data_IF_470773334847
#
_entry.id   IF_470773334847
#
_cell.length_a   1.000
_cell.length_b   1.000
_cell.length_c   1.000
_cell.angle_alpha   90.00
_cell.angle_beta   90.00
_cell.angle_gamma   90.00
#
_symmetry.space_group_name_H-M   'P 1'
#
loop_
_entity.id
_entity.type
_entity.pdbx_description
1 polymer ?
#
# COMPACT_ATOMS: atom_id res chain seq x y z
N UNK A 1 95.38 35.02 -17.19
CA UNK A 1 96.49 34.22 -15.72
C UNK A 1 96.07 35.19 -14.43
N UNK A 2 95.86 34.21 -13.86
CA UNK A 2 95.58 34.29 -11.81
C UNK A 2 94.77 35.57 -11.66
N UNK A 3 94.10 35.16 -10.51
CA UNK A 3 93.48 35.21 -9.78
C UNK A 3 94.16 36.41 -8.78
N UNK A 4 93.53 36.75 -7.56
CA UNK A 4 92.12 36.19 -6.68
C UNK A 4 91.81 38.09 -6.23
N UNK A 5 90.50 37.72 -5.55
CA UNK A 5 89.92 38.90 -4.32
C UNK A 5 89.97 39.99 -4.21
N UNK A 6 89.08 39.76 -3.72
CA UNK A 6 89.04 41.28 -3.06
C UNK A 6 87.59 41.78 -2.23
N UNK A 7 87.81 42.22 -0.78
CA UNK A 7 86.74 42.73 0.47
C UNK A 7 85.28 42.04 0.37
N UNK A 8 84.65 42.32 1.35
CA UNK A 8 84.82 42.13 3.07
C UNK A 8 83.52 42.92 3.80
N UNK A 9 83.19 42.34 4.54
CA UNK A 9 82.20 42.86 5.58
C UNK A 9 80.96 43.28 5.41
N UNK A 10 79.69 43.06 5.72
CA UNK A 10 79.21 42.78 6.92
C UNK A 10 78.01 42.92 7.56
N UNK A 11 77.50 42.57 8.80
CA UNK A 11 76.34 43.21 9.79
C UNK A 11 75.01 42.54 9.11
N UNK A 12 74.15 42.33 9.99
CA UNK A 12 73.68 41.79 11.35
C UNK A 12 72.01 40.45 11.02
N UNK A 13 72.46 40.06 12.23
CA UNK A 13 72.25 39.55 13.25
C UNK A 13 71.89 38.42 13.89
N UNK A 14 71.54 37.90 14.91
CA UNK A 14 71.02 37.03 15.76
C UNK A 14 69.47 36.09 15.42
N UNK A 15 69.10 35.07 15.51
CA UNK A 15 68.48 34.85 17.12
C UNK A 15 68.87 32.94 16.78
N UNK A 16 68.87 32.69 17.84
CA UNK A 16 69.13 31.12 18.43
C UNK A 16 68.90 29.75 18.24
N UNK A 17 69.65 28.97 18.70
CA UNK A 17 69.69 27.85 19.41
C UNK A 17 69.23 26.32 18.55
N UNK A 18 69.88 25.59 18.71
CA UNK A 18 71.17 24.85 18.55
C UNK A 18 71.08 23.62 19.40
N UNK A 19 72.22 22.67 18.56
CA UNK A 19 72.55 21.19 18.85
C UNK A 19 71.51 20.27 18.40
N UNK A 20 71.77 18.86 18.04
CA UNK A 20 73.15 18.27 18.00
C UNK A 20 73.17 17.22 16.73
N UNK A 21 73.97 17.04 16.00
CA UNK A 21 75.73 17.14 16.15
C UNK A 21 76.15 15.39 16.69
N UNK A 22 77.12 15.01 15.44
CA UNK A 22 77.87 13.72 15.15
C UNK A 22 76.95 12.78 14.32
N UNK A 23 77.13 12.70 13.18
CA UNK A 23 77.45 11.11 12.64
C UNK A 23 78.43 10.77 12.36
N UNK A 24 78.56 9.29 12.76
CA UNK A 24 79.95 8.46 12.76
C UNK A 24 79.71 7.95 11.09
N UNK A 25 80.81 7.23 11.31
CA UNK A 25 81.03 6.21 9.62
C UNK A 25 79.74 4.82 9.81
N UNK A 26 79.67 4.87 8.67
CA UNK A 26 78.60 3.42 8.48
C UNK A 26 78.92 2.03 9.30
N UNK A 27 77.82 1.61 9.76
CA UNK A 27 78.24 0.17 10.06
C UNK A 27 78.40 -0.46 9.14
N UNK A 28 78.85 -2.27 9.50
CA UNK A 28 78.93 -3.72 8.67
C UNK A 28 77.35 -3.61 8.32
N UNK A 29 77.12 -4.03 7.05
CA UNK A 29 75.43 -4.79 7.12
C UNK A 29 75.30 -5.72 7.81
N UNK A 30 73.97 -5.15 7.78
CA UNK A 30 73.06 -6.24 8.46
C UNK A 30 73.00 -7.62 8.15
N UNK A 31 72.74 -8.69 9.26
CA UNK A 31 72.47 -9.93 8.55
C UNK A 31 71.44 -9.92 7.97
N UNK A 32 71.33 -10.65 6.64
CA UNK A 32 69.73 -10.47 5.82
C UNK A 32 68.78 -10.89 6.62
N UNK A 33 67.97 -10.31 6.68
CA UNK A 33 66.31 -10.29 7.45
C UNK A 33 65.94 -12.01 7.27
N UNK A 34 65.26 -12.19 8.16
CA UNK A 34 64.12 -13.63 8.18
C UNK A 34 63.27 -13.34 7.10
N UNK A 35 63.25 -14.56 6.17
CA UNK A 35 62.13 -15.33 5.35
C UNK A 35 60.83 -14.08 5.64
N UNK A 36 60.35 -13.56 4.43
CA UNK A 36 59.29 -12.51 4.73
C UNK A 36 57.83 -13.83 4.98
N UNK A 37 56.33 -12.76 5.63
CA UNK A 37 55.36 -13.96 5.84
C UNK A 37 54.95 -14.50 4.19
N UNK A 38 54.20 -15.92 4.52
CA UNK A 38 53.71 -16.39 3.10
C UNK A 38 52.84 -15.62 2.96
N UNK A 39 52.42 -15.38 1.47
CA UNK A 39 51.78 -14.64 0.73
C UNK A 39 50.37 -14.99 1.16
N UNK A 40 49.31 -13.98 1.11
CA UNK A 40 47.78 -14.44 1.70
C UNK A 40 47.51 -15.40 0.34
N UNK A 41 46.41 -16.42 0.85
CA UNK A 41 45.69 -17.16 0.12
C UNK A 41 44.77 -16.72 -1.24
N UNK A 42 45.07 -17.31 -2.24
CA UNK A 42 44.51 -16.73 -3.15
C UNK A 42 43.03 -16.68 -3.06
N UNK A 43 42.60 -15.90 -3.81
CA UNK A 43 40.70 -15.54 -3.91
C UNK A 43 40.64 -17.41 -4.58
N UNK A 44 39.27 -17.28 -3.52
CA UNK A 44 38.15 -18.59 -4.20
C UNK A 44 37.72 -18.40 -5.74
N UNK A 45 38.46 -19.36 -6.08
CA UNK A 45 37.84 -19.96 -7.74
C UNK A 45 36.58 -19.39 -7.96
N UNK A 46 35.99 -18.94 -8.71
CA UNK A 46 34.44 -18.31 -9.04
C UNK A 46 33.89 -19.71 -8.72
N UNK A 47 32.34 -19.72 -8.22
CA UNK A 47 31.65 -20.38 -7.87
C UNK A 47 31.39 -21.26 -9.31
N UNK A 48 31.40 -21.93 -9.88
CA UNK A 48 30.96 -22.82 -10.70
C UNK A 48 29.63 -22.57 -11.35
N UNK A 49 29.49 -22.60 -12.43
CA UNK A 49 27.85 -22.03 -13.02
C UNK A 49 27.09 -22.86 -12.14
N UNK A 50 25.89 -22.54 -12.21
CA UNK A 50 24.57 -23.52 -11.80
C UNK A 50 24.26 -24.36 -12.80
N UNK A 51 24.19 -25.83 -12.57
CA UNK A 51 23.71 -26.87 -13.22
C UNK A 51 22.50 -26.39 -14.18
N UNK A 52 22.58 -26.87 -15.62
CA UNK A 52 21.41 -25.92 -16.37
C UNK A 52 20.16 -26.71 -15.42
N UNK A 53 19.11 -25.62 -16.05
CA UNK A 53 17.51 -25.87 -15.06
C UNK A 53 17.49 -27.17 -15.40
N UNK A 54 16.96 -28.25 -14.23
CA UNK A 54 16.23 -29.50 -14.91
C UNK A 54 15.14 -29.42 -16.37
N UNK A 55 14.54 -30.33 -17.29
CA UNK A 55 13.89 -30.16 -17.40
C UNK A 55 12.55 -29.40 -17.39
N UNK A 56 11.91 -28.76 -17.30
CA UNK A 56 10.66 -28.02 -16.83
C UNK A 56 9.60 -29.38 -16.84
N UNK A 57 9.04 -29.52 -15.74
CA UNK A 57 7.88 -29.97 -15.56
C UNK A 57 6.91 -30.23 -16.75
N UNK A 58 6.28 -31.10 -17.55
CA UNK A 58 5.64 -31.31 -18.81
C UNK A 58 4.55 -30.12 -18.29
N UNK A 59 4.09 -28.89 -19.11
CA UNK A 59 2.95 -28.10 -19.03
C UNK A 59 1.69 -28.60 -18.32
N UNK A 60 1.40 -28.34 -16.83
CA UNK A 60 0.01 -28.53 -16.82
C UNK A 60 -0.89 -28.08 -17.82
N UNK A 61 -2.45 -29.08 -18.08
CA UNK A 61 -2.93 -28.82 -19.18
C UNK A 61 -3.65 -27.44 -19.28
N UNK A 62 -2.55 -26.68 -20.50
CA UNK A 62 -3.09 -25.48 -21.50
C UNK A 62 -4.69 -25.67 -21.98
N UNK A 63 -5.62 -25.73 -21.23
CA UNK A 63 -7.03 -25.83 -21.36
C UNK A 63 -8.00 -26.43 -20.52
N UNK A 64 -7.44 -25.73 -19.08
CA UNK A 64 -8.55 -25.19 -18.02
C UNK A 64 -9.64 -24.14 -18.64
N UNK A 65 -10.48 -24.23 -18.36
CA UNK A 65 -11.48 -23.19 -19.13
C UNK A 65 -12.17 -22.59 -17.23
N UNK A 66 -12.57 -21.44 -16.85
CA UNK A 66 -13.07 -21.10 -16.27
C UNK A 66 -14.65 -21.78 -16.01
N UNK A 67 -15.16 -21.85 -14.98
CA UNK A 67 -16.36 -22.63 -14.79
C UNK A 67 -17.62 -21.90 -14.28
N UNK A 68 -16.66 -20.67 -13.33
CA UNK A 68 -17.91 -19.84 -12.72
C UNK A 68 -17.78 -20.13 -10.83
N UNK A 69 -18.37 -19.00 -10.65
CA UNK A 69 -18.48 -19.05 -8.49
C UNK A 69 -19.53 -20.13 -8.15
N UNK A 70 -20.85 -19.63 -9.23
CA UNK A 70 -21.81 -20.61 -9.14
C UNK A 70 -21.54 -22.51 -8.78
N UNK A 71 -20.54 -22.56 -10.13
CA UNK A 71 -20.16 -24.09 -9.21
C UNK A 71 -18.82 -24.38 -8.62
N UNK A 72 -18.34 -23.76 -8.46
CA UNK A 72 -17.51 -23.91 -6.55
C UNK A 72 -18.44 -23.98 -5.57
N UNK A 73 -19.69 -22.98 -5.43
CA UNK A 73 -20.55 -23.11 -4.52
C UNK A 73 -21.28 -24.57 -4.22
N UNK A 74 -21.62 -24.83 -5.56
CA UNK A 74 -22.08 -26.49 -4.99
C UNK A 74 -21.81 -27.59 -4.63
N UNK A 75 -20.24 -27.25 -4.08
CA UNK A 75 -19.17 -27.84 -3.21
C UNK A 75 -18.68 -27.57 -2.37
N UNK A 76 -18.70 -26.02 -2.16
CA UNK A 76 -18.00 -25.23 -0.90
C UNK A 76 -18.84 -24.21 -0.53
N UNK A 77 -20.26 -24.24 -0.53
CA UNK A 77 -20.82 -23.25 0.15
C UNK A 77 -21.09 -22.69 1.12
N UNK A 78 -20.23 -22.98 2.20
CA UNK A 78 -19.77 -22.30 3.35
C UNK A 78 -19.22 -20.89 3.34
N UNK A 79 -17.99 -21.53 2.12
CA UNK A 79 -17.09 -20.60 1.59
C UNK A 79 -17.48 -19.32 0.81
N UNK A 80 -18.70 -20.47 -0.20
CA UNK A 80 -19.19 -19.07 -1.31
C UNK A 80 -19.82 -18.25 -0.07
N UNK A 81 -21.21 -18.71 0.68
CA UNK A 81 -21.69 -17.74 1.67
C UNK A 81 -21.18 -16.63 2.19
N UNK A 82 -20.17 -17.04 2.51
CA UNK A 82 -19.39 -15.81 3.32
C UNK A 82 -18.58 -15.31 2.27
N UNK A 83 -17.86 -15.36 1.10
CA UNK A 83 -17.33 -14.99 0.15
C UNK A 83 -18.16 -13.71 -0.73
N UNK A 84 -19.53 -13.79 -0.55
CA UNK A 84 -20.47 -13.35 -1.20
C UNK A 84 -20.79 -11.98 -0.38
N UNK A 85 -20.41 -12.35 0.47
CA UNK A 85 -21.15 -11.29 1.56
C UNK A 85 -19.63 -10.39 1.58
N UNK A 86 -18.74 -10.12 0.79
CA UNK A 86 -17.93 -9.55 0.42
C UNK A 86 -18.09 -8.50 -0.56
N UNK A 87 -17.07 -7.37 -0.58
CA UNK A 87 -17.08 -6.37 -2.01
C UNK A 87 -16.59 -6.88 -3.39
N UNK A 88 -15.74 -8.31 -3.36
CA UNK A 88 -14.91 -8.86 -4.23
C UNK A 88 -15.60 -9.16 -5.48
N UNK A 89 -17.07 -9.90 -5.41
CA UNK A 89 -18.35 -10.26 -6.26
C UNK A 89 -19.11 -8.86 -7.05
N UNK A 90 -19.07 -8.22 -5.79
CA UNK A 90 -20.06 -6.95 -6.22
C UNK A 90 -19.30 -5.64 -6.54
N UNK A 91 -17.23 -5.64 -7.10
CA UNK A 91 -16.86 -4.49 -7.77
C UNK A 91 -17.19 -4.27 -8.75
N UNK A 92 -18.08 -4.98 -9.79
CA UNK A 92 -18.50 -4.25 -11.08
C UNK A 92 -19.71 -5.32 -11.55
N UNK A 93 -20.69 -5.51 -11.11
CA UNK A 93 -22.08 -5.98 -11.43
C UNK A 93 -22.25 -5.88 -12.74
N UNK A 94 -23.28 -6.59 -13.30
CA UNK A 94 -24.04 -6.47 -14.60
C UNK A 94 -25.33 -5.46 -14.12
N UNK A 95 -25.96 -5.70 -15.13
CA UNK A 95 -26.88 -4.03 -14.97
C UNK A 95 -28.45 -4.52 -15.68
N UNK A 96 -29.41 -5.28 -15.74
CA UNK A 96 -30.28 -5.38 -16.77
C UNK A 96 -31.51 -4.79 -15.79
N UNK A 97 -32.17 -3.81 -16.50
CA UNK A 97 -33.41 -3.16 -16.26
C UNK A 97 -33.40 -2.29 -14.73
N UNK A 98 -32.76 -2.57 -14.17
CA UNK A 98 -32.72 -2.50 -12.50
C UNK A 98 -31.26 -2.70 -11.99
N UNK A 99 -31.41 -1.80 -10.62
CA UNK A 99 -29.92 -1.75 -9.64
C UNK A 99 -30.16 -3.26 -9.35
N UNK A 100 -28.64 -3.66 -9.29
CA UNK A 100 -28.13 -4.27 -8.63
C UNK A 100 -27.96 -4.60 -7.15
N UNK A 101 -28.54 -5.92 -6.83
CA UNK A 101 -28.56 -6.10 -4.79
C UNK A 101 -26.99 -6.35 -4.84
N UNK A 102 -27.34 -5.31 -3.87
CA UNK A 102 -25.96 -5.75 -2.76
C UNK A 102 -26.31 -5.96 -1.36
N UNK A 103 -25.84 -7.14 -0.71
CA UNK A 103 -25.75 -7.70 0.71
C UNK A 103 -26.41 -6.39 1.85
N UNK A 104 -25.56 -5.57 1.79
CA UNK A 104 -25.74 -4.35 2.68
C UNK A 104 -25.71 -3.03 2.50
N UNK A 105 -26.14 -2.60 1.11
CA UNK A 105 -26.04 -1.53 0.74
C UNK A 105 -27.28 -1.25 -0.71
N UNK A 106 -27.77 0.04 -0.42
CA UNK A 106 -28.64 0.48 -1.64
C UNK A 106 -28.17 1.41 -2.98
N UNK A 107 -28.29 0.97 -4.07
CA UNK A 107 -27.99 1.82 -4.61
C UNK A 107 -29.26 2.33 -5.95
N UNK A 108 -30.07 3.08 -5.29
CA UNK A 108 -31.11 3.48 -5.47
C UNK A 108 -31.68 5.33 -6.79
N UNK A 109 -29.98 4.97 -7.01
CA UNK A 109 -29.72 6.26 -7.79
C UNK A 109 -29.06 7.08 -8.91
N UNK A 110 -29.13 7.31 -9.92
CA UNK A 110 -28.51 7.24 -10.93
C UNK A 110 -28.12 8.57 -11.66
N UNK A 111 -26.95 8.73 -12.36
CA UNK A 111 -26.80 10.20 -12.44
C UNK A 111 -27.92 10.81 -13.58
N UNK A 112 -28.02 12.28 -13.68
CA UNK A 112 -28.93 12.77 -13.83
C UNK A 112 -29.11 12.44 -15.33
N UNK A 113 -30.83 11.81 -15.64
CA UNK A 113 -30.65 11.64 -17.17
C UNK A 113 -31.07 9.99 -17.80
N UNK A 114 -30.24 9.33 -16.47
CA UNK A 114 -30.14 7.98 -17.22
C UNK A 114 -31.00 7.49 -16.15
N UNK A 115 -31.62 6.47 -16.84
CA UNK A 115 -32.38 5.38 -16.28
C UNK A 115 -31.71 3.58 -15.91
N UNK A 116 -31.84 2.93 -15.51
CA UNK A 116 -31.59 1.57 -14.93
C UNK A 116 -31.04 0.57 -16.66
N UNK A 117 -32.25 1.25 -17.57
CA UNK A 117 -32.29 0.47 -18.79
C UNK A 117 -30.80 1.34 -20.09
N UNK A 118 -30.37 2.75 -19.95
CA UNK A 118 -29.04 3.32 -20.09
C UNK A 118 -27.97 2.67 -19.71
N UNK A 119 -28.36 1.85 -18.41
CA UNK A 119 -26.70 1.48 -17.52
C UNK A 119 -26.53 -0.43 -18.07
N UNK A 120 -25.27 -0.42 -18.27
CA UNK A 120 -24.99 -2.02 -18.89
C UNK A 120 -24.53 -2.72 -17.32
N UNK A 121 -23.12 -2.11 -16.76
CA UNK A 121 -22.57 -2.40 -15.81
C UNK A 121 -22.36 -0.99 -14.36
N UNK A 122 -22.45 -1.54 -13.60
CA UNK A 122 -22.06 -0.83 -12.38
C UNK A 122 -20.42 -0.97 -11.97
N UNK A 123 -19.65 0.13 -11.65
CA UNK A 123 -18.42 0.25 -10.66
C UNK A 123 -18.15 0.54 -9.73
N UNK A 124 -18.31 -0.55 -8.57
CA UNK A 124 -18.19 -0.63 -6.75
C UNK A 124 -19.84 -0.55 -6.82
N UNK A 125 -20.11 0.37 -6.12
CA UNK A 125 -22.18 0.58 -5.66
C UNK A 125 -21.93 -0.35 -3.98
N UNK A 126 -21.24 -1.23 -4.06
CA UNK A 126 -21.19 -2.10 -2.62
C UNK A 126 -21.01 -1.54 -1.70
N UNK A 127 -20.48 -0.37 -1.00
CA UNK A 127 -19.62 0.24 -0.39
C UNK A 127 -19.77 1.98 -0.15
N UNK A 128 -18.62 2.40 -0.73
CA UNK A 128 -17.95 3.67 -0.57
C UNK A 128 -18.84 4.44 -1.95
N UNK A 129 -18.60 3.70 -3.45
CA UNK A 129 -19.11 4.75 -4.37
C UNK A 129 -19.00 3.80 -5.62
N UNK A 130 -20.50 4.63 -6.62
CA UNK A 130 -20.60 3.53 -7.66
C UNK A 130 -20.20 4.82 -8.79
N UNK A 131 -19.54 4.25 -9.77
CA UNK A 131 -19.68 4.75 -11.54
C UNK A 131 -20.24 3.96 -12.05
N UNK A 132 -21.05 3.95 -13.36
CA UNK A 132 -21.87 3.40 -14.02
C UNK A 132 -21.20 3.20 -15.40
N UNK A 133 -21.67 2.58 -16.41
CA UNK A 133 -20.77 1.87 -17.70
C UNK A 133 -22.69 1.97 -18.61
N UNK A 134 -22.57 2.94 -19.50
CA UNK A 134 -23.36 2.55 -20.37
C UNK A 134 -23.34 1.68 -21.58
N UNK A 135 -24.59 1.22 -22.30
CA UNK A 135 -24.82 0.30 -23.35
C UNK A 135 -24.08 0.14 -24.07
N UNK A 136 -23.18 1.51 -24.21
CA UNK A 136 -22.13 1.08 -25.58
C UNK A 136 -20.32 0.86 -24.55
N UNK A 137 -20.49 -0.08 -23.92
CA UNK A 137 -19.27 0.10 -22.82
C UNK A 137 -18.81 1.19 -22.13
N UNK A 138 -18.72 2.69 -22.15
CA UNK A 138 -18.27 3.79 -21.92
C UNK A 138 -18.90 3.98 -20.37
N UNK A 139 -18.12 4.30 -19.68
CA UNK A 139 -17.94 5.14 -18.08
C UNK A 139 -18.34 6.52 -18.51
N UNK A 140 -19.82 6.80 -17.96
CA UNK A 140 -20.62 7.81 -17.72
C UNK A 140 -20.10 8.85 -17.31
N UNK A 141 -19.62 9.94 -17.77
CA UNK A 141 -18.76 11.13 -17.53
C UNK A 141 -19.84 12.41 -18.32
N UNK A 142 -20.79 12.58 -18.43
CA UNK A 142 -21.89 13.90 -19.29
C UNK A 142 -23.44 13.27 -19.30
N UNK A 143 -24.19 14.21 -19.40
CA UNK A 143 -25.58 13.80 -19.70
C UNK A 143 -25.79 12.60 -20.83
N UNK A 144 -26.92 12.20 -21.70
CA UNK A 144 -27.16 11.57 -22.41
C UNK A 144 -26.83 11.83 -23.92
N UNK A 145 -26.36 11.64 -24.03
CA UNK A 145 -25.96 12.49 -25.47
C UNK A 145 -25.36 13.87 -25.90
N UNK A 146 -24.50 13.76 -24.96
CA UNK A 146 -23.73 15.05 -24.51
C UNK A 146 -22.29 14.77 -24.28
N UNK A 147 -21.63 15.70 -24.20
CA UNK A 147 -19.83 15.92 -24.12
C UNK A 147 -19.48 17.29 -23.39
N UNK A 148 -18.12 17.48 -22.39
CA UNK A 148 -17.69 18.67 -22.30
C UNK A 148 -18.28 19.44 -20.64
N UNK A 149 -19.12 18.48 -20.48
CA UNK A 149 -19.55 19.01 -18.94
C UNK A 149 -19.00 18.77 -18.01
N UNK A 150 -18.10 19.16 -17.60
CA UNK A 150 -16.50 19.32 -16.17
C UNK A 150 -17.60 19.33 -15.05
N UNK A 151 -18.63 20.10 -15.04
CA UNK A 151 -19.28 19.93 -13.74
C UNK A 151 -20.90 18.56 -13.86
N UNK A 152 -20.60 17.69 -14.40
CA UNK A 152 -21.38 16.98 -14.24
C UNK A 152 -21.02 15.99 -13.42
N UNK A 153 -22.40 15.62 -12.34
CA UNK A 153 -22.28 14.39 -11.36
C UNK A 153 -22.61 13.11 -11.70
N UNK A 154 -21.62 12.32 -12.14
CA UNK A 154 -21.68 11.71 -12.60
C UNK A 154 -21.30 9.89 -11.13
N UNK A 155 -20.24 10.11 -10.58
CA UNK A 155 -20.12 9.53 -9.30
C UNK A 155 -21.03 9.66 -8.34
N UNK A 156 -21.74 8.34 -7.89
CA UNK A 156 -22.33 8.50 -6.71
C UNK A 156 -21.21 7.51 -5.02
N UNK A 157 -21.40 8.83 -4.05
CA UNK A 157 -20.85 8.27 -3.09
C UNK A 157 -22.03 8.09 -2.00
N UNK A 158 -21.42 6.99 -1.22
CA UNK A 158 -22.67 6.69 -0.11
C UNK A 158 -22.33 7.42 1.04
N UNK A 159 -23.35 7.13 1.88
CA UNK A 159 -22.83 8.35 3.26
C UNK A 159 -22.26 8.10 4.43
N UNK A 160 -21.50 8.43 4.98
CA UNK A 160 -20.57 8.24 6.01
C UNK A 160 -20.56 9.13 6.82
N UNK A 161 -21.04 8.56 8.18
CA UNK A 161 -20.89 9.02 9.14
C UNK A 161 -20.13 9.25 9.84
N UNK A 162 -19.13 8.83 9.83
CA UNK A 162 -17.52 8.89 10.16
C UNK A 162 -17.54 10.69 10.41
N UNK A 163 -17.48 10.97 8.61
CA UNK A 163 -16.93 12.05 8.09
C UNK A 163 -18.02 13.16 8.13
N UNK A 164 -19.22 12.91 8.82
CA UNK A 164 -20.68 13.67 8.71
C UNK A 164 -21.00 13.75 7.28
N UNK A 165 -20.89 12.94 6.10
CA UNK A 165 -21.24 13.13 4.90
C UNK A 165 -22.25 12.74 4.13
N UNK A 166 -22.83 12.98 4.07
CA UNK A 166 -23.98 12.56 3.40
C UNK A 166 -24.05 11.82 1.83
N UNK A 167 -24.92 10.86 1.45
CA UNK A 167 -25.03 10.18 0.37
C UNK A 167 -25.08 11.31 -0.44
N UNK A 168 -24.56 11.03 -1.87
CA UNK A 168 -25.23 12.21 -3.06
C UNK A 168 -23.76 12.36 -4.22
N UNK A 169 -24.00 13.29 -5.30
CA UNK A 169 -23.09 12.55 -6.44
C UNK A 169 -21.98 13.84 -6.48
N UNK A 170 -20.70 13.26 -6.74
CA UNK A 170 -20.25 14.57 -6.85
C UNK A 170 -19.24 13.93 -8.72
N UNK A 171 -18.64 15.06 -9.27
CA UNK A 171 -17.75 14.99 -10.48
C UNK A 171 -16.45 14.17 -10.73
N UNK A 172 -16.34 13.06 -11.31
CA UNK A 172 -15.19 12.31 -10.96
C UNK A 172 -14.91 11.93 -13.01
N UNK A 173 -14.11 12.73 -13.42
CA UNK A 173 -13.44 12.51 -15.07
C UNK A 173 -15.01 12.91 -15.89
N UNK A 174 -15.72 14.26 -15.48
CA UNK A 174 -16.98 14.76 -15.91
C UNK A 174 -16.28 15.21 -17.35
N UNK A 175 -17.30 15.42 -18.03
CA UNK A 175 -16.91 16.25 -19.78
C UNK A 175 -15.91 15.20 -20.38
N UNK A 176 -15.85 14.21 -20.34
CA UNK A 176 -14.27 13.50 -20.77
C UNK A 176 -15.31 12.33 -21.94
N UNK A 177 -15.56 12.91 -23.38
CA UNK A 177 -16.31 12.14 -24.26
C UNK A 177 -15.29 10.51 -24.20
N UNK A 178 -16.81 9.46 -24.04
CA UNK A 178 -16.83 8.38 -24.52
C UNK A 178 -15.29 7.81 -23.91
N UNK A 179 -15.12 8.43 -22.46
CA UNK A 179 -14.47 7.18 -21.14
C UNK A 179 -14.31 5.70 -21.63
N UNK A 180 -13.18 5.37 -21.84
CA UNK A 180 -13.36 3.48 -21.87
C UNK A 180 -13.37 3.05 -20.27
N UNK A 181 -13.99 2.30 -20.14
CA UNK A 181 -13.59 1.02 -19.39
C UNK A 181 -12.82 0.20 -19.63
N UNK A 182 -11.41 0.73 -18.70
CA UNK A 182 -10.43 -0.20 -18.59
C UNK A 182 -9.91 -1.01 -17.14
N UNK A 183 -10.68 -0.98 -16.35
CA UNK A 183 -10.58 -1.22 -14.88
C UNK A 183 -11.07 -2.61 -15.25
N UNK A 184 -11.44 -3.76 -15.94
CA UNK A 184 -11.55 -5.01 -16.31
C UNK A 184 -10.35 -5.99 -15.69
N UNK A 185 -8.86 -5.49 -15.66
CA UNK A 185 -7.91 -6.46 -15.19
C UNK A 185 -8.05 -6.36 -13.56
N UNK A 186 -8.71 -5.28 -13.32
CA UNK A 186 -8.89 -5.57 -10.96
C UNK A 186 -10.06 -5.75 -11.21
N UNK A 187 -11.02 -5.93 -11.82
CA UNK A 187 -12.35 -5.76 -11.29
C UNK A 187 -13.48 -6.94 -11.76
N UNK A 188 -12.44 -7.69 -12.66
CA UNK A 188 -13.26 -9.00 -12.97
C UNK A 188 -12.05 -10.63 -13.23
N UNK A 189 -13.00 -11.59 -13.70
CA UNK A 189 -12.63 -13.04 -13.16
C UNK A 189 -12.09 -13.05 -14.79
N UNK A 190 -11.12 -13.90 -14.93
CA UNK A 190 -10.90 -14.21 -16.03
C UNK A 190 -10.28 -13.64 -17.31
N UNK A 191 -9.76 -12.24 -17.00
CA UNK A 191 -9.55 -10.89 -17.82
C UNK A 191 -8.42 -11.14 -18.77
N UNK A 192 -8.73 -10.66 -20.34
CA UNK A 192 -8.02 -10.50 -21.05
C UNK A 192 -8.06 -9.29 -22.01
N UNK A 193 -6.99 -8.84 -21.54
CA UNK A 193 -7.02 -7.61 -22.48
C UNK A 193 -7.09 -7.29 -24.21
N UNK A 194 -7.69 -8.65 -24.29
CA UNK A 194 -7.49 -8.23 -26.28
C UNK A 194 -9.49 -8.60 -26.02
N UNK A 195 -9.83 -7.70 -27.55
CA UNK A 195 -11.10 -7.74 -27.78
C UNK A 195 -12.09 -6.78 -26.94
N UNK A 196 -13.35 -6.41 -26.60
CA UNK A 196 -14.40 -6.32 -26.13
C UNK A 196 -15.62 -6.84 -26.05
N UNK A 197 -15.94 -6.74 -24.46
CA UNK A 197 -16.47 -7.69 -23.57
C UNK A 197 -18.00 -7.45 -24.09
N UNK A 198 -18.93 -8.10 -24.78
CA UNK A 198 -20.25 -8.36 -25.17
C UNK A 198 -20.36 -7.65 -26.63
N UNK A 199 -19.00 -7.06 -27.18
CA UNK A 199 -18.65 -6.68 -28.50
C UNK A 199 -18.59 -4.69 -28.14
N UNK A 200 -18.81 -4.72 -26.91
CA UNK A 200 -19.09 -3.42 -26.52
C UNK A 200 -18.01 -2.35 -26.39
N UNK A 201 -17.84 -1.22 -27.89
CA UNK A 201 -16.66 -1.07 -27.83
C UNK A 201 -16.11 0.26 -26.90
N UNK A 202 -16.84 0.05 -25.89
CA UNK A 202 -16.06 1.11 -24.54
C UNK A 202 -15.63 0.47 -23.52
N UNK A 203 -15.89 -1.24 -23.50
CA UNK A 203 -15.24 -2.09 -22.86
C UNK A 203 -13.86 -2.46 -23.09
N UNK A 204 -12.85 -2.27 -22.52
CA UNK A 204 -11.53 -2.52 -22.80
C UNK A 204 -11.23 -4.03 -22.62
N UNK A 205 -11.18 -4.92 -23.32
CA UNK A 205 -11.03 -6.12 -22.93
C UNK A 205 -12.03 -7.11 -22.92
N UNK A 206 -12.15 -8.73 -22.67
CA UNK A 206 -12.83 -9.59 -21.85
C UNK A 206 -12.85 -10.94 -20.75
N UNK A 207 -13.77 -10.96 -20.32
CA UNK A 207 -13.39 -11.62 -19.20
C UNK A 207 -14.40 -12.85 -19.30
N UNK A 208 -14.33 -13.34 -17.70
CA UNK A 208 -14.77 -14.86 -18.16
C UNK A 208 -16.48 -14.68 -16.54
N UNK A 209 -15.98 -13.56 -15.75
CA UNK A 209 -17.46 -13.29 -15.12
C UNK A 209 -16.92 -11.53 -14.73
N UNK A 210 -18.01 -11.36 -14.50
CA UNK A 210 -17.74 -9.87 -13.43
C UNK A 210 -17.56 -9.83 -12.57
N UNK A 211 -17.01 -9.03 -11.93
CA UNK A 211 -16.52 -9.25 -10.27
C UNK A 211 -15.09 -10.10 -10.19
N UNK A 212 -14.62 -9.70 -9.14
CA UNK A 212 -13.42 -10.46 -8.89
C UNK A 212 -13.80 -11.71 -7.85
N UNK A 213 -14.40 -12.76 -8.65
CA UNK A 213 -14.92 -14.63 -8.12
C UNK A 213 -13.12 -15.53 -8.04
N UNK A 214 -14.17 -16.24 -7.89
CA UNK A 214 -13.54 -17.83 -7.25
C UNK A 214 -12.06 -17.67 -8.00
N UNK A 215 -11.81 -18.22 -9.35
CA UNK A 215 -11.26 -18.63 -10.22
C UNK A 215 -10.23 -16.94 -10.51
N UNK A 216 -10.37 -16.22 -10.03
CA UNK A 216 -9.50 -14.60 -10.05
C UNK A 216 -8.41 -14.68 -9.31
N UNK A 217 -8.48 -15.45 -8.05
CA UNK A 217 -7.02 -15.82 -7.03
C UNK A 217 -6.99 -16.85 -7.44
N UNK A 218 -8.11 -18.47 -7.38
CA UNK A 218 -7.49 -19.77 -7.58
C UNK A 218 -7.48 -20.38 -9.01
N UNK A 219 -7.51 -19.63 -10.19
CA UNK A 219 -7.10 -19.73 -11.37
C UNK A 219 -8.43 -20.71 -12.10
N UNK A 220 -8.31 -21.05 -13.11
CA UNK A 220 -9.76 -21.93 -13.73
C UNK A 220 -9.68 -23.23 -12.99
N UNK A 221 -10.67 -23.09 -12.71
CA UNK A 221 -11.44 -24.78 -12.43
C UNK A 221 -12.27 -25.88 -12.90
N UNK A 222 -12.61 -25.49 -13.87
CA UNK A 222 -13.18 -26.90 -15.20
C UNK A 222 -12.52 -28.23 -14.69
N UNK A 223 -11.25 -28.72 -15.01
CA UNK A 223 -10.72 -29.69 -14.48
C UNK A 223 -10.69 -29.67 -13.24
N UNK A 224 -10.49 -29.31 -12.09
CA UNK A 224 -10.63 -29.36 -10.50
C UNK A 224 -11.91 -30.57 -10.32
N UNK A 225 -13.41 -29.57 -11.32
CA UNK A 225 -14.34 -30.09 -10.61
C UNK A 225 -14.58 -31.27 -11.16
N UNK A 226 -13.82 -31.78 -12.41
CA UNK A 226 -14.04 -33.42 -13.37
C UNK A 226 -13.24 -34.44 -12.32
N UNK A 227 -12.58 -33.59 -11.17
CA UNK A 227 -11.34 -34.73 -10.42
C UNK A 227 -11.01 -33.94 -9.17
N UNK A 228 -11.51 -33.59 -8.47
CA UNK A 228 -11.41 -32.55 -7.48
C UNK A 228 -10.13 -33.57 -6.13
N UNK A 229 -10.17 -34.73 -6.39
CA UNK A 229 -9.05 -35.40 -5.14
C UNK A 229 -8.16 -35.50 -5.92
N UNK A 230 -7.79 -35.44 -7.61
CA UNK A 230 -6.72 -35.95 -8.00
C UNK A 230 -6.12 -34.18 -9.01
N UNK A 231 -7.06 -33.12 -8.94
CA UNK A 231 -6.02 -32.16 -9.24
C UNK A 231 -6.91 -30.97 -8.55
N UNK A 232 -5.68 -30.31 -7.95
CA UNK A 232 -6.02 -29.17 -6.56
C UNK A 232 -6.13 -27.58 -7.64
N UNK A 233 -7.05 -27.29 -7.19
CA UNK A 233 -6.89 -25.47 -7.34
C UNK A 233 -5.51 -25.05 -6.76
N UNK A 234 -5.35 -24.17 -7.30
CA UNK A 234 -4.47 -22.99 -7.18
C UNK A 234 -4.87 -22.10 -5.83
N UNK A 235 -3.56 -22.68 -4.58
CA UNK A 235 -4.15 -21.95 -3.56
C UNK A 235 -2.54 -21.05 -2.95
N UNK A 236 -2.64 -19.89 -3.13
CA UNK A 236 -1.65 -18.85 -3.13
C UNK A 236 -2.13 -18.00 -2.21
N UNK A 237 -0.90 -17.83 -0.88
CA UNK A 237 -1.00 -17.02 0.45
C UNK A 237 0.07 -15.50 -0.20
N UNK A 238 0.83 -15.46 -1.04
CA UNK A 238 1.68 -14.65 -0.99
C UNK A 238 1.17 -13.16 -1.44
N UNK A 239 1.20 -12.03 -1.29
CA UNK A 239 0.74 -10.89 -1.00
C UNK A 239 0.78 -10.11 -2.38
N UNK A 240 1.74 -10.87 -3.25
CA UNK A 240 1.84 -10.57 -4.98
C UNK A 240 0.78 -10.86 -5.31
N UNK A 241 -0.30 -11.83 -5.17
CA UNK A 241 -1.80 -12.00 -5.75
C UNK A 241 -2.48 -10.97 -5.74
N UNK A 242 -2.71 -10.22 -3.76
CA UNK A 242 -3.31 -9.62 -3.91
C UNK A 242 -2.92 -7.78 -4.54
N UNK A 243 -1.77 -7.97 -4.50
CA UNK A 243 -0.90 -7.31 -5.30
C UNK A 243 -1.05 -6.89 -6.64
N UNK A 244 -1.67 -7.85 -7.26
CA UNK A 244 -2.35 -7.27 -8.60
C UNK A 244 -3.78 -6.63 -9.06
N UNK A 245 -4.53 -5.85 -7.70
CA UNK A 245 -5.28 -4.94 -8.12
C UNK A 245 -5.25 -4.33 -6.94
N UNK A 246 -4.08 -4.68 -5.53
CA UNK A 246 -4.00 -3.35 -4.50
C UNK A 246 -3.04 -2.66 -4.49
N UNK A 247 -3.12 -2.26 -5.81
CA UNK A 247 -2.38 -0.79 -6.12
C UNK A 247 -2.35 -0.15 -7.13
N UNK A 248 -2.48 1.43 -6.90
CA UNK A 248 -2.86 2.67 -8.15
C UNK A 248 -1.88 2.87 -8.60
N UNK A 249 -0.58 2.79 -8.82
CA UNK A 249 0.06 3.40 -9.48
C UNK A 249 1.69 2.06 -9.58
N UNK A 250 2.79 2.91 -9.31
CA UNK A 250 3.94 1.70 -9.01
C UNK A 250 4.25 1.43 -7.31
N UNK A 251 4.34 0.30 -7.25
CA UNK A 251 4.38 -0.63 -5.94
C UNK A 251 5.33 0.34 -4.87
N UNK A 252 6.36 0.79 -5.37
CA UNK A 252 7.70 1.18 -4.67
C UNK A 252 7.35 3.15 -4.31
N UNK A 253 5.99 3.53 -4.46
CA UNK A 253 5.88 4.89 -4.46
C UNK A 253 4.11 4.67 -3.97
N UNK A 254 3.43 5.15 -2.40
CA UNK A 254 2.32 4.94 -2.28
C UNK A 254 1.95 6.42 -2.64
N UNK A 255 0.79 6.79 -3.91
CA UNK A 255 0.18 7.66 -4.50
C UNK A 255 -0.76 8.69 -3.73
N UNK A 256 -0.50 10.03 -3.61
CA UNK A 256 -1.38 10.85 -2.38
C UNK A 256 -1.75 11.98 -3.27
N UNK A 257 -3.06 12.15 -3.06
CA UNK A 257 -4.00 13.38 -3.90
C UNK A 257 -4.94 13.83 -2.80
N UNK A 258 -5.02 15.40 -3.00
CA UNK A 258 -5.92 16.01 -2.21
C UNK A 258 -6.15 15.59 -0.42
N UNK A 259 -4.83 15.77 -0.43
CA UNK A 259 -4.07 15.49 1.15
C UNK A 259 -4.76 13.89 1.65
N UNK A 260 -4.84 13.12 0.51
CA UNK A 260 -4.99 11.96 1.10
C UNK A 260 -4.46 10.38 0.09
N UNK A 261 -4.15 9.31 0.74
CA UNK A 261 -3.69 8.25 -0.39
C UNK A 261 -4.69 7.85 -0.89
N UNK A 262 -4.40 7.95 -2.62
CA UNK A 262 -5.27 7.33 -3.14
C UNK A 262 -5.99 5.49 -3.24
N UNK A 263 -6.98 5.73 -3.20
CA UNK A 263 -7.93 4.36 -3.15
C UNK A 263 -7.20 2.86 -3.40
N UNK A 264 -7.16 2.22 -3.03
CA UNK A 264 -6.59 0.86 -3.50
C UNK A 264 -5.16 0.38 -2.58
N UNK A 265 -4.26 1.33 -2.45
CA UNK A 265 -2.30 1.39 -2.39
C UNK A 265 -2.33 0.36 -0.89
N UNK A 266 -3.70 -0.81 -0.70
CA UNK A 266 -3.00 -1.21 0.70
C UNK A 266 -1.83 -1.94 0.14
N UNK A 267 -1.38 -2.95 -0.43
CA UNK A 267 -0.13 -3.90 -1.31
C UNK A 267 1.20 -2.52 -1.01
N UNK A 268 1.05 -1.76 -1.70
CA UNK A 268 2.04 -0.49 -1.74
C UNK A 268 1.98 0.01 -1.11
N UNK A 269 1.50 0.66 -0.19
CA UNK A 269 1.34 0.80 1.56
C UNK A 269 2.22 -0.23 2.50
N UNK A 270 1.97 -1.48 2.44
CA UNK A 270 2.14 -2.63 3.57
C UNK A 270 4.32 -3.09 2.86
N UNK A 271 4.00 -3.09 1.78
CA UNK A 271 5.26 -2.78 1.00
C UNK A 271 5.89 -2.15 1.51
N UNK A 272 6.15 -1.06 1.36
CA UNK A 272 6.84 0.23 2.44
C UNK A 272 6.52 0.65 3.53
N UNK A 273 6.11 -0.30 4.50
CA UNK A 273 5.70 -0.11 6.00
C UNK A 273 6.54 -1.29 6.28
N UNK A 274 6.99 -1.36 7.76
CA UNK A 274 8.05 -2.41 8.47
C UNK A 274 7.39 -3.45 8.50
N UNK A 275 6.22 -4.05 7.86
CA UNK A 275 5.78 -5.53 7.79
C UNK A 275 5.70 -5.84 5.88
N UNK A 276 6.68 -5.09 5.50
CA UNK A 276 6.89 -5.51 4.03
C UNK A 276 6.98 -7.22 4.05
N UNK A 277 7.16 -7.98 4.85
CA UNK A 277 7.47 -9.33 4.57
C UNK A 277 6.47 -10.07 5.18
N UNK A 278 5.03 -9.71 5.52
CA UNK A 278 4.40 -10.14 5.77
C UNK A 278 3.27 -10.57 4.87
N UNK A 279 2.17 -11.84 4.50
CA UNK A 279 1.48 -11.30 3.46
C UNK A 279 0.19 -10.88 4.01
N UNK A 280 -0.43 -10.76 3.12
CA UNK A 280 -2.16 -9.69 3.13
C UNK A 280 -3.37 -10.63 4.08
N UNK A 281 -2.65 -12.04 3.85
CA UNK A 281 -3.44 -13.63 4.30
C UNK A 281 -2.89 -13.38 5.47
N UNK A 282 -1.84 -13.34 6.71
CA UNK A 282 -1.57 -13.81 7.91
C UNK A 282 -2.56 -12.84 8.55
N UNK A 283 -3.08 -11.62 8.34
CA UNK A 283 -4.20 -10.50 8.83
C UNK A 283 -5.18 -10.63 8.14
N UNK A 284 -5.88 -10.95 7.14
CA UNK A 284 -7.03 -11.03 6.86
C UNK A 284 -7.48 -12.84 5.97
N UNK A 285 -8.79 -13.17 6.39
CA UNK A 285 -9.11 -14.02 5.69
C UNK A 285 -9.55 -13.58 4.58
N UNK A 286 -9.30 -14.27 2.86
CA UNK A 286 -9.63 -13.82 2.01
C UNK A 286 -10.52 -13.64 1.49
N UNK A 287 -11.80 -14.64 1.85
CA UNK A 287 -12.95 -14.74 1.59
C UNK A 287 -13.75 -14.26 2.53
N UNK A 288 -13.56 -13.41 3.68
CA UNK A 288 -14.23 -12.20 4.53
C UNK A 288 -13.72 -11.10 4.27
N UNK A 289 -14.63 -10.54 3.60
CA UNK A 289 -14.66 -8.47 3.80
C UNK A 289 -14.61 -7.84 4.81
N UNK A 290 -14.04 -6.92 4.56
CA UNK A 290 -13.98 -6.08 5.99
C UNK A 290 -15.29 -5.40 6.47
N UNK A 291 -15.63 -5.05 5.56
CA UNK A 291 -17.37 -4.37 5.65
C UNK A 291 -18.20 -5.37 6.27
N UNK A 292 -18.39 -6.79 5.82
CA UNK A 292 -19.42 -7.61 6.68
C UNK A 292 -18.75 -8.25 8.02
N UNK A 293 -17.37 -7.61 8.24
CA UNK A 293 -16.98 -8.20 9.66
C UNK A 293 -17.63 -6.71 10.52
N UNK A 294 -17.41 -5.64 9.99
CA UNK A 294 -17.91 -4.87 10.56
C UNK A 294 -19.38 -4.56 11.06
N UNK A 295 -19.57 -4.59 10.16
CA UNK A 295 -20.89 -4.80 10.12
C UNK A 295 -22.17 -5.56 11.56
N UNK A 296 -20.99 -6.75 11.65
CA UNK A 296 -21.52 -7.93 12.61
C UNK A 296 -20.74 -7.31 13.87
N UNK A 297 -20.06 -6.12 13.74
CA UNK A 297 -19.38 -5.82 15.24
C UNK A 297 -18.33 -7.28 15.51
N UNK A 298 -17.64 -7.73 14.45
CA UNK A 298 -16.57 -8.35 14.76
C UNK A 298 -15.20 -8.55 14.45
N UNK A 299 -14.45 -8.53 14.93
CA UNK A 299 -12.52 -8.58 14.30
C UNK A 299 -12.44 -8.64 13.21
N UNK A 300 -11.61 -7.54 12.33
CA UNK A 300 -11.62 -7.12 11.50
C UNK A 300 -10.25 -8.24 10.58
N UNK A 301 -9.65 -8.69 11.66
CA UNK A 301 -8.43 -9.42 11.06
C UNK A 301 -8.71 -10.54 12.08
N UNK A 302 -7.83 -11.72 11.39
CA UNK A 302 -8.03 -12.52 12.17
C UNK A 302 -6.87 -13.30 13.22
N UNK A 303 -5.83 -12.64 12.62
CA UNK A 303 -4.53 -12.31 13.98
C UNK A 303 -4.51 -10.82 14.89
N UNK A 304 -4.38 -10.55 15.92
CA UNK A 304 -4.39 -9.15 16.17
C UNK A 304 -3.02 -8.98 16.74
N UNK A 305 -2.75 -6.97 16.80
CA UNK A 305 -1.49 -6.94 17.12
C UNK A 305 -0.97 -7.42 17.90
N UNK A 306 -1.70 -7.77 18.63
CA UNK A 306 -1.26 -8.01 20.42
C UNK A 306 -0.94 -9.16 20.45
N UNK A 307 -0.99 -10.57 19.31
CA UNK A 307 -0.62 -11.56 19.07
C UNK A 307 1.11 -11.64 18.95
N UNK A 308 1.51 -10.05 18.08
CA UNK A 308 2.73 -9.99 18.13
C UNK A 308 3.64 -9.51 19.00
N UNK A 309 2.99 -7.59 19.30
CA UNK A 309 3.19 -6.86 20.01
C UNK A 309 2.91 -6.70 21.31
N UNK A 310 3.11 -7.44 22.00
CA UNK A 310 2.66 -8.27 23.40
C UNK A 310 2.93 -7.49 24.82
N UNK A 311 4.23 -6.37 24.32
CA UNK A 311 4.70 -5.45 25.51
C UNK A 311 4.32 -4.87 24.87
N UNK A 312 4.02 -3.99 23.89
CA UNK A 312 3.01 -2.45 23.27
C UNK A 312 1.89 -2.49 23.90
N UNK A 313 1.24 -3.65 23.81
CA UNK A 313 -0.22 -3.97 24.07
C UNK A 313 0.07 -4.05 25.74
N UNK A 314 0.79 -4.18 26.11
CA UNK A 314 1.05 -4.38 28.12
C UNK A 314 1.28 -2.96 28.99
N UNK A 315 1.80 -2.07 27.43
CA UNK A 315 2.30 -0.70 28.33
C UNK A 315 1.81 0.07 27.11
N UNK A 316 0.55 1.32 27.63
CA UNK A 316 0.30 2.69 27.03
C UNK A 316 0.66 3.38 27.88
N UNK A 317 1.25 4.43 27.86
CA UNK A 317 2.19 5.52 28.63
C UNK A 317 0.87 7.11 28.65
N UNK A 318 -0.60 6.33 28.49
CA UNK A 318 -1.45 7.62 28.64
C UNK A 318 -2.59 6.78 29.44
N UNK A 319 -3.20 6.90 30.58
CA UNK A 319 -4.14 6.53 30.99
C UNK A 319 -5.62 6.85 30.45
N UNK A 320 -6.00 7.79 30.12
CA UNK A 320 -7.05 8.51 29.50
C UNK A 320 -7.54 7.37 28.26
N UNK A 321 -6.42 7.07 27.36
CA UNK A 321 -6.52 6.21 26.63
C UNK A 321 -6.75 4.78 26.84
N UNK A 322 -6.15 4.22 27.95
CA UNK A 322 -6.51 3.02 28.37
C UNK A 322 -7.41 3.21 28.99
N UNK A 323 -8.25 4.11 29.51
CA UNK A 323 -9.60 4.06 29.80
C UNK A 323 -10.62 4.28 29.23
N UNK A 324 -10.57 5.02 27.69
CA UNK A 324 -11.05 4.98 26.35
C UNK A 324 -11.08 3.70 25.87
N UNK A 325 -10.34 3.01 26.59
CA UNK A 325 -10.17 1.39 25.53
C UNK A 325 -9.54 1.60 23.88
N UNK A 326 -8.96 2.42 23.54
CA UNK A 326 -8.50 2.45 22.61
C UNK A 326 -7.83 1.62 21.96
N UNK A 327 -8.22 1.02 20.51
CA UNK A 327 -7.72 0.19 20.09
C UNK A 327 -6.53 0.40 19.06
N UNK A 328 -5.10 -0.75 18.79
CA UNK A 328 -4.23 0.04 18.03
C UNK A 328 -4.55 0.52 16.91
N UNK A 329 -5.56 -0.31 15.71
CA UNK A 329 -5.86 0.10 14.54
C UNK A 329 -6.37 1.95 14.90
N UNK A 330 -6.75 2.57 15.85
CA UNK A 330 -7.21 4.09 15.38
C UNK A 330 -5.78 4.94 15.40
N UNK A 331 -4.77 4.51 16.07
CA UNK A 331 -3.41 5.10 15.45
C UNK A 331 -2.88 4.78 14.60
N UNK A 332 -2.36 3.29 14.77
CA UNK A 332 -1.90 2.74 13.56
C UNK A 332 -2.10 3.02 12.40
N UNK A 333 -3.53 2.65 12.12
CA UNK A 333 -4.32 2.21 10.95
C UNK A 333 -5.13 3.21 10.51
N UNK A 334 -4.83 4.66 10.82
CA UNK A 334 -5.98 5.57 10.70
C UNK A 334 -6.88 5.72 9.18
N UNK A 335 -7.27 6.84 9.17
CA UNK A 335 -8.12 6.92 7.68
C UNK A 335 -7.12 7.71 6.80
N UNK A 336 -6.03 7.23 6.52
CA UNK A 336 -5.15 8.10 5.37
C UNK A 336 -5.91 7.81 4.35
N UNK A 337 -6.41 6.85 3.27
CA UNK A 337 -7.07 6.80 2.13
C UNK A 337 -8.23 7.29 1.61
N UNK A 338 -8.42 8.00 0.50
CA UNK A 338 -9.91 8.54 0.76
C UNK A 338 -9.98 7.41 -0.77
N UNK A 339 -11.14 6.87 -0.47
CA UNK A 339 -12.31 5.86 -1.62
C UNK A 339 -13.28 6.96 -2.17
N UNK A 340 -14.16 7.40 -1.35
CA UNK A 340 -14.95 7.96 -1.70
C UNK A 340 -15.21 9.19 -0.90
N UNK A 341 -14.48 9.92 -0.04
CA UNK A 341 -14.57 10.72 1.03
C UNK A 341 -13.55 11.06 1.52
N UNK A 342 -13.42 12.19 1.94
CA UNK A 342 -12.03 12.62 3.02
C UNK A 342 -12.66 14.21 3.43
N UNK A 343 -12.13 14.47 4.82
CA UNK A 343 -12.28 15.44 5.46
C UNK A 343 -10.71 16.24 5.71
N UNK A 344 -10.03 16.69 5.05
CA UNK A 344 -8.80 17.36 5.37
C UNK A 344 -8.57 17.58 6.66
N UNK A 345 -9.39 19.17 6.87
CA UNK A 345 -9.56 19.46 8.28
C UNK A 345 -9.63 18.91 9.38
N UNK A 346 -10.27 17.14 9.49
CA UNK A 346 -10.38 16.46 10.15
C UNK A 346 -9.25 15.13 10.30
N UNK A 347 -8.00 15.40 9.90
CA UNK A 347 -7.11 14.38 9.30
C UNK A 347 -7.68 12.80 8.85
N UNK A 348 -8.96 13.13 8.33
CA UNK A 348 -9.78 11.53 8.21
C UNK A 348 -10.35 11.27 6.33
N UNK A 349 -9.85 10.13 5.81
CA UNK A 349 -10.55 9.72 5.08
C UNK A 349 -11.66 8.46 5.20
N UNK A 350 -11.97 7.39 4.53
CA UNK A 350 -13.20 6.62 4.55
C UNK A 350 -12.36 5.34 4.34
N UNK A 351 -10.84 4.71 4.26
CA UNK A 351 -10.44 3.53 4.54
C UNK A 351 -8.97 3.38 5.14
N UNK A 352 -8.61 2.87 5.53
CA UNK A 352 -7.81 2.73 6.64
C UNK A 352 -6.41 2.32 6.08
N UNK A 353 -5.56 3.00 6.58
CA UNK A 353 -4.13 3.06 5.90
C UNK A 353 -3.19 1.27 6.30
N UNK A 354 -2.24 0.79 5.74
CA UNK A 354 -1.75 -0.21 6.10
C UNK A 354 -0.31 -0.01 6.01
N UNK A 355 0.15 1.36 6.43
CA UNK A 355 1.64 1.57 6.78
C UNK A 355 1.95 1.25 8.32
N UNK A 356 1.02 0.81 9.20
CA UNK A 356 1.21 0.85 10.87
C UNK A 356 1.84 1.47 11.67
N UNK A 357 3.43 1.55 11.12
CA UNK A 357 4.01 2.02 12.09
C UNK A 357 4.13 3.91 12.34
N UNK A 358 3.92 4.37 13.19
CA UNK A 358 4.41 5.89 13.46
C UNK A 358 5.46 6.37 13.59
N UNK A 359 6.07 7.23 13.21
CA UNK A 359 6.71 8.28 13.23
C UNK A 359 6.81 9.21 14.14
N UNK A 360 7.27 9.48 15.40
CA UNK A 360 6.69 10.04 16.69
C UNK A 360 7.14 11.77 16.60
N UNK A 361 8.04 11.94 15.43
CA UNK A 361 8.61 13.23 15.20
C UNK A 361 8.15 14.06 14.00
N UNK A 362 7.36 13.29 13.39
CA UNK A 362 6.77 13.52 11.81
C UNK A 362 5.72 13.93 11.93
N UNK A 363 4.86 15.13 12.25
CA UNK A 363 3.65 15.74 11.83
C UNK A 363 2.98 15.54 10.47
N UNK A 364 3.59 15.66 9.51
CA UNK A 364 3.37 15.54 7.96
C UNK A 364 3.17 14.34 7.68
N UNK A 365 2.04 13.99 7.05
CA UNK A 365 2.05 12.62 5.79
C UNK A 365 2.66 12.46 4.51
N UNK A 366 2.54 13.70 3.62
CA UNK A 366 2.58 13.52 2.50
C UNK A 366 4.18 14.49 2.29
N UNK A 367 5.12 14.24 1.25
CA UNK A 367 5.98 14.78 0.44
C UNK A 367 5.15 15.06 -1.04
N UNK A 368 5.61 16.58 -1.76
CA UNK A 368 5.25 16.95 -3.18
C UNK A 368 6.13 17.34 -3.74
N UNK A 369 6.42 16.60 -5.05
CA UNK A 369 7.59 16.73 -5.50
C UNK A 369 7.14 17.22 -7.13
N UNK A 370 7.83 18.33 -7.51
CA UNK A 370 7.55 19.01 -8.60
C UNK A 370 8.82 18.05 -10.21
N UNK A 371 7.85 17.67 -11.18
CA UNK A 371 8.68 16.76 -12.37
C UNK A 371 8.80 17.82 -13.45
N UNK A 372 9.95 17.40 -14.31
CA UNK A 372 10.70 18.41 -15.16
C UNK A 372 9.50 18.54 -16.25
N UNK A 373 8.36 18.22 -15.95
CA UNK A 373 7.45 19.11 -17.08
C UNK A 373 6.53 20.06 -16.35
N UNK A 374 6.71 20.39 -14.80
CA UNK A 374 6.27 21.24 -13.98
C UNK A 374 5.33 20.48 -13.52
N UNK A 375 4.73 19.16 -13.79
CA UNK A 375 3.77 18.66 -13.07
C UNK A 375 3.81 18.40 -11.39
N UNK A 376 3.06 18.38 -10.24
CA UNK A 376 3.21 18.15 -9.30
C UNK A 376 2.63 16.91 -8.95
N UNK A 377 3.41 15.35 -8.52
CA UNK A 377 3.21 14.38 -7.97
C UNK A 377 3.72 14.43 -6.12
N UNK A 378 2.17 13.91 -5.34
CA UNK A 378 2.62 13.67 -4.04
C UNK A 378 2.20 12.23 -3.44
N UNK A 379 3.16 12.04 -2.44
CA UNK A 379 3.27 10.75 -2.24
C UNK A 379 3.09 10.40 -0.87
N UNK A 380 2.48 9.34 -0.52
CA UNK A 380 3.06 9.56 1.32
C UNK A 380 3.80 8.90 2.09
N UNK A 381 4.45 9.39 2.79
CA UNK A 381 5.69 8.47 3.69
C UNK A 381 5.67 7.42 4.22
N UNK A 382 6.35 6.46 3.99
CA UNK A 382 6.50 4.69 4.48
C UNK A 382 5.83 4.76 6.06
N UNK A 383 5.79 5.80 7.41
CA UNK A 383 5.46 5.92 8.19
C UNK A 383 4.13 6.90 8.83
N UNK A 384 3.07 6.34 9.42
CA UNK A 384 1.79 7.54 9.91
C UNK A 384 2.83 8.90 10.22
N UNK A 385 2.08 9.97 10.00
CA UNK A 385 2.41 11.49 10.69
C UNK A 385 1.17 11.18 11.93
N UNK A 386 1.71 12.19 13.09
CA UNK A 386 1.00 12.56 13.65
C UNK A 386 -0.36 13.86 13.47
N UNK A 387 -0.45 13.98 12.09
CA UNK A 387 -1.70 14.56 11.79
C UNK A 387 -2.85 13.65 11.63
N UNK A 388 -2.90 12.51 11.32
CA UNK A 388 -3.39 11.42 11.33
C UNK A 388 -3.46 10.38 11.84
N UNK A 389 -2.44 10.04 12.98
CA UNK A 389 -2.30 9.12 14.33
C UNK A 389 -3.11 9.97 15.42
N UNK A 390 -2.58 10.87 15.53
CA UNK A 390 -2.86 11.77 16.63
C UNK A 390 -4.21 13.25 16.58
N UNK A 391 -3.57 13.96 15.29
CA UNK A 391 -4.68 15.09 15.37
C UNK A 391 -5.98 14.91 14.65
N UNK A 392 -6.24 14.05 14.35
CA UNK A 392 -7.37 13.57 13.79
C UNK A 392 -8.59 13.46 14.51
N UNK A 393 -8.11 12.91 16.08
CA UNK A 393 -8.66 12.75 17.73
C UNK A 393 -8.71 14.28 18.57
N UNK A 394 -7.17 14.89 18.52
CA UNK A 394 -6.90 15.79 18.93
C UNK A 394 -7.31 17.55 18.37
N UNK A 395 -8.51 17.72 18.54
CA UNK A 395 -8.68 18.98 17.92
C UNK A 395 -10.69 18.63 17.51
N UNK A 396 -10.49 17.74 17.04
CA UNK A 396 -12.08 17.44 16.22
C UNK A 396 -12.71 17.10 17.66
N UNK A 397 -12.44 15.54 18.45
CA UNK A 397 -13.07 15.00 19.04
C UNK A 397 -12.25 15.21 20.54
N UNK A 398 -11.68 15.18 20.67
CA UNK A 398 -11.08 15.37 21.92
C UNK A 398 -10.36 16.65 21.95
N UNK A 399 -9.29 17.82 23.32
CA UNK A 399 -8.77 19.14 23.08
C UNK A 399 -7.73 19.07 22.41
N UNK A 400 -7.86 19.83 21.27
CA UNK A 400 -6.22 20.82 20.60
C UNK A 400 -5.08 20.16 20.57
N UNK A 401 -3.96 19.91 19.93
CA UNK A 401 -2.85 19.83 21.02
C UNK A 401 -1.88 21.06 19.57
N UNK A 402 -0.81 21.20 20.55
CA UNK A 402 0.25 22.18 19.47
C UNK A 402 1.29 20.35 18.81
N UNK A 403 1.72 20.78 17.85
CA UNK A 403 2.85 20.36 17.03
C UNK A 403 4.11 19.05 18.45
N UNK A 404 3.94 19.69 19.15
CA UNK A 404 5.49 20.18 20.54
C UNK A 404 4.63 18.69 21.45
N UNK A 405 3.12 18.80 21.87
CA UNK A 405 2.49 18.27 22.51
C UNK A 405 2.59 16.89 21.92
N UNK A 406 2.37 16.87 20.43
CA UNK A 406 1.92 15.69 20.04
C UNK A 406 3.14 15.20 20.08
N UNK A 407 4.24 15.10 19.86
CA UNK A 407 5.74 14.47 19.39
C UNK A 407 5.98 14.20 21.29
N UNK A 408 5.92 15.00 21.78
CA UNK A 408 6.21 14.60 23.44
C UNK A 408 5.57 13.73 24.28
N UNK A 409 4.42 13.34 23.40
CA UNK A 409 3.16 12.54 23.59
C UNK A 409 3.58 11.12 22.92
N UNK A 410 3.70 10.93 21.58
CA UNK A 410 4.20 9.87 20.83
C UNK A 410 5.46 9.46 20.98
N UNK A 411 6.42 9.98 21.69
CA UNK A 411 7.78 9.47 22.10
C UNK A 411 7.52 8.84 23.14
N UNK A 412 8.34 7.45 23.13
CA UNK A 412 7.90 6.62 24.49
C UNK A 412 6.18 6.40 24.77
N UNK A 413 5.71 6.37 23.49
CA UNK A 413 4.19 6.28 23.97
C UNK A 413 4.22 4.54 24.59
N UNK A 414 5.10 3.43 24.41
CA UNK A 414 4.88 2.20 24.52
C UNK A 414 5.80 1.91 25.63
N UNK A 415 7.53 2.83 25.83
CA UNK A 415 8.09 2.16 26.92
C UNK A 415 7.50 2.11 28.34
N UNK A 416 8.20 1.50 28.85
CA UNK A 416 7.97 1.06 30.79
C UNK A 416 8.54 2.34 31.12
N UNK A 417 8.12 2.96 32.25
CA UNK A 417 8.84 3.83 33.10
C UNK A 417 10.21 2.66 33.51
N UNK A 418 11.38 3.28 33.34
CA UNK A 418 12.48 2.53 33.84
C UNK A 418 12.43 2.57 34.87
N UNK A 419 12.76 1.24 35.06
CA UNK A 419 12.65 0.29 36.80
C UNK A 419 13.42 1.40 37.66
N UNK A 420 12.77 1.73 38.48
CA UNK A 420 13.29 2.72 39.79
C UNK A 420 14.36 1.59 40.70
N UNK A 421 15.50 1.86 40.18
CA UNK A 421 16.61 1.51 40.95
C UNK A 421 16.20 1.11 42.28
N UNK A 422 16.82 0.27 43.03
CA UNK A 422 16.57 0.25 44.77
C UNK A 422 17.19 1.25 45.28
N UNK A 423 17.51 1.94 45.87
CA UNK A 423 17.91 2.93 46.87
C UNK A 423 19.33 2.01 47.12
N UNK A 424 20.19 3.02 46.40
CA UNK A 424 21.51 2.45 46.99
C UNK A 424 21.54 2.10 48.80
N UNK A 425 21.59 0.82 49.44
CA UNK A 425 21.97 1.31 50.64
C UNK A 425 22.90 1.56 51.06
N UNK A 426 23.15 2.12 52.44
CA UNK A 426 24.13 3.30 53.03
C UNK A 426 25.71 2.60 53.49
#
# INVERSE_FOLDING_TARGET
MKHTTILLIGIFLLLSVALAGCAGPAGPEGPRGPAGPAGPIGPQGPKGDPGPPGPAGAPGPSGAEYAGDQVCAGCHQDIYDTYIQSGHPWIFPEVSGAAPEYPFTKLDKLPQGYTWDDIAYVIGGYQYKALFVNQEGYIITDEPGKSGNTAYLNQYNHANNLLGKAAGFVSESAGVEKLPMDCGACHTTGYRPSGNQDNLPGLIGAWAQPGVRCEACHGPGSLHITNPQGISMKIDRDAETCGQCHHAGVIEKVEAKDGFIVSNEQYSELFQSKHAALDCVLCHDPHMGVAQLRQAKTQTARTTCENCHFEQARYQNNPIHVGMKMTCVECHMPRIVKTAWGDAEKYSGDTRSHLMAIDPEQIDQFDTFTAEDGSEQTYSKSQVGLNFACRHCHGVFASERSDEELIAAAIGYHDRPAAAQPPEQP
#
